data_IF_883417072543
#
_entry.id   IF_883417072543
#
_cell.length_a   1.000
_cell.length_b   1.000
_cell.length_c   1.000
_cell.angle_alpha   90.00
_cell.angle_beta   90.00
_cell.angle_gamma   90.00
#
_symmetry.space_group_name_H-M   'P 1'
#
loop_
_entity.id
_entity.type
_entity.pdbx_description
1 polymer ?
#
# COMPACT_ATOMS: atom_id res chain seq x y z
N UNK A 1 -24.41 -20.21 14.93
CA UNK A 1 -23.97 -18.74 15.55
C UNK A 1 -22.36 -18.21 14.56
N UNK A 2 -22.19 -18.02 13.41
CA UNK A 2 -21.78 -17.59 12.29
C UNK A 2 -20.91 -16.12 12.65
N UNK A 3 -21.58 -15.05 13.48
CA UNK A 3 -20.75 -14.16 14.22
C UNK A 3 -19.73 -14.12 15.71
N UNK A 4 -20.00 -15.59 16.20
CA UNK A 4 -18.77 -15.88 16.96
C UNK A 4 -17.62 -16.26 16.43
N UNK A 5 -17.72 -16.61 15.04
CA UNK A 5 -16.76 -17.69 14.59
C UNK A 5 -15.60 -15.92 13.63
N UNK A 6 -16.40 -15.38 13.29
CA UNK A 6 -15.34 -14.30 12.33
C UNK A 6 -14.95 -13.03 13.41
N UNK A 7 -15.85 -13.36 14.84
CA UNK A 7 -15.00 -12.33 16.01
C UNK A 7 -14.11 -12.88 16.51
N UNK A 8 -13.94 -14.39 16.85
CA UNK A 8 -12.62 -14.99 17.21
C UNK A 8 -11.71 -15.03 16.32
N UNK A 9 -12.04 -15.04 15.06
CA UNK A 9 -11.26 -15.03 13.70
C UNK A 9 -10.14 -13.45 13.82
N UNK A 10 -10.69 -12.63 13.89
CA UNK A 10 -10.61 -11.04 14.06
C UNK A 10 -9.35 -10.68 15.33
N UNK A 11 -9.51 -11.62 16.55
CA UNK A 11 -8.83 -11.02 17.66
C UNK A 11 -7.82 -11.91 17.77
N UNK A 12 -7.78 -12.77 16.51
CA UNK A 12 -6.34 -14.16 16.45
C UNK A 12 -5.75 -13.39 15.83
N UNK A 13 -5.96 -12.58 14.63
CA UNK A 13 -5.56 -11.48 13.79
C UNK A 13 -5.19 -10.52 14.42
N UNK A 14 -5.33 -10.03 15.35
CA UNK A 14 -4.79 -9.02 16.01
C UNK A 14 -3.71 -9.15 17.30
N UNK A 15 -3.82 -10.16 17.75
CA UNK A 15 -2.77 -10.92 19.00
C UNK A 15 -1.69 -11.42 17.14
N UNK A 16 -1.81 -11.98 16.13
CA UNK A 16 -0.41 -12.19 15.56
C UNK A 16 -0.01 -10.78 14.58
N UNK A 17 -0.78 -9.76 14.79
CA UNK A 17 -0.49 -8.77 14.56
C UNK A 17 0.38 -7.87 15.65
N UNK A 18 0.61 -8.17 16.58
CA UNK A 18 1.34 -7.30 17.44
C UNK A 18 0.81 -5.99 18.28
N UNK A 19 -0.11 -6.35 18.55
CA UNK A 19 -0.81 -4.84 18.55
C UNK A 19 -0.79 -3.67 17.46
N UNK A 20 -0.06 -3.98 16.65
CA UNK A 20 0.14 -2.79 15.21
C UNK A 20 -0.98 -3.07 14.07
N UNK A 21 -1.61 -2.90 14.27
CA UNK A 21 -2.36 -3.16 13.04
C UNK A 21 -2.50 -2.27 11.58
N UNK A 22 -1.36 -3.33 11.08
CA UNK A 22 -0.79 -2.32 10.00
C UNK A 22 -0.65 -3.67 8.61
N UNK A 23 -0.74 -3.18 7.80
CA UNK A 23 -0.30 -4.23 6.45
C UNK A 23 1.05 -4.62 6.45
N UNK A 24 1.20 -6.07 6.65
CA UNK A 24 2.00 -6.87 6.49
C UNK A 24 3.34 -6.06 5.22
N UNK A 25 2.75 -6.30 4.27
CA UNK A 25 3.30 -5.34 2.95
C UNK A 25 3.77 -4.47 2.77
N UNK A 26 3.35 -3.39 3.28
CA UNK A 26 3.57 -1.80 3.12
C UNK A 26 3.47 -0.84 4.10
N UNK A 27 3.34 -1.99 5.57
CA UNK A 27 3.38 -1.33 6.83
C UNK A 27 1.95 -0.29 7.37
N UNK A 28 1.48 0.63 6.41
CA UNK A 28 0.26 1.45 6.13
C UNK A 28 -0.60 0.69 7.57
N UNK A 29 -1.17 1.94 8.26
CA UNK A 29 -2.02 1.60 8.95
C UNK A 29 -3.57 1.61 8.57
N UNK A 30 -5.01 0.95 8.99
CA UNK A 30 -6.34 1.33 8.37
C UNK A 30 -6.58 2.60 7.72
N UNK A 31 -6.14 3.56 8.60
CA UNK A 31 -6.25 5.17 8.47
C UNK A 31 -5.60 5.67 7.32
N UNK A 32 -4.54 5.24 6.64
CA UNK A 32 -3.12 5.27 6.35
C UNK A 32 -3.93 5.21 4.81
N UNK A 33 -4.53 3.72 4.78
CA UNK A 33 -4.88 2.91 3.07
C UNK A 33 -6.73 3.61 3.26
N UNK A 34 -7.40 3.90 3.76
CA UNK A 34 -8.47 4.75 4.06
C UNK A 34 -8.28 6.33 2.96
N UNK A 35 -8.00 7.25 3.67
CA UNK A 35 -6.74 8.02 2.79
C UNK A 35 -6.11 7.58 1.61
N UNK A 36 -5.79 6.80 1.27
CA UNK A 36 -4.93 6.36 -0.16
C UNK A 36 -6.17 6.03 -0.97
N UNK A 37 -7.57 5.30 -0.74
CA UNK A 37 -8.72 5.69 -1.47
C UNK A 37 -9.78 6.75 -1.05
N UNK A 38 -9.28 7.97 -0.89
CA UNK A 38 -10.00 9.22 -0.75
C UNK A 38 -10.84 9.14 0.06
N UNK A 39 -11.18 8.25 1.36
CA UNK A 39 -11.71 8.76 2.72
C UNK A 39 -10.84 8.69 3.87
N UNK A 40 -12.07 9.68 4.55
CA UNK A 40 -11.13 9.97 5.99
C UNK A 40 -11.24 8.72 6.74
N UNK A 41 -10.65 8.73 8.18
CA UNK A 41 -10.44 7.81 9.12
C UNK A 41 -11.89 7.08 9.42
N UNK A 42 -12.60 7.49 9.46
CA UNK A 42 -13.76 7.36 9.59
C UNK A 42 -14.83 6.69 9.12
N UNK A 43 -14.28 6.60 7.37
CA UNK A 43 -14.87 5.92 6.46
C UNK A 43 -15.39 6.52 5.41
N UNK A 44 -16.10 8.14 5.73
CA UNK A 44 -16.41 9.00 4.71
C UNK A 44 -15.72 9.25 3.93
N UNK A 45 -16.30 9.28 2.52
CA UNK A 45 -15.29 9.45 1.39
C UNK A 45 -14.90 11.02 1.27
N UNK A 46 -13.66 11.31 0.71
CA UNK A 46 -13.24 12.69 0.38
C UNK A 46 -13.87 13.02 -0.56
N UNK A 47 -14.84 14.41 -0.74
CA UNK A 47 -14.88 14.92 -2.27
C UNK A 47 -16.12 13.86 -2.79
N UNK A 48 -16.62 13.02 -2.30
CA UNK A 48 -17.86 11.71 -3.21
C UNK A 48 -18.53 12.43 -4.50
N UNK A 49 -19.15 13.80 -3.94
CA UNK A 49 -20.17 14.26 -4.95
C UNK A 49 -19.18 15.02 -5.53
N UNK A 50 -17.60 14.92 -5.65
CA UNK A 50 -16.71 15.34 -7.09
C UNK A 50 -16.62 14.57 -7.87
N UNK A 51 -16.72 13.14 -7.56
CA UNK A 51 -16.66 11.99 -8.16
C UNK A 51 -17.57 11.49 -8.56
N UNK A 52 -18.67 11.98 -8.92
CA UNK A 52 -19.91 10.80 -8.85
C UNK A 52 -19.99 9.48 -8.17
N UNK A 53 -19.22 9.09 -7.22
CA UNK A 53 -18.92 7.90 -6.31
C UNK A 53 -20.17 7.80 -5.04
N UNK A 54 -21.51 7.06 -5.52
CA UNK A 54 -22.41 6.83 -4.34
C UNK A 54 -21.59 6.91 -2.90
N UNK A 55 -22.64 7.08 -1.78
CA UNK A 55 -21.72 7.58 -0.61
C UNK A 55 -21.80 5.53 0.38
N UNK A 56 -20.37 4.98 -0.41
CA UNK A 56 -20.12 3.57 0.05
C UNK A 56 -19.21 3.76 0.87
N UNK A 57 -20.15 3.99 2.03
CA UNK A 57 -19.23 3.64 3.60
C UNK A 57 -18.49 2.75 3.62
N UNK A 58 -17.04 2.44 3.36
CA UNK A 58 -16.05 1.64 3.81
C UNK A 58 -15.83 1.30 5.34
N UNK A 59 -16.69 0.20 5.97
CA UNK A 59 -16.22 -0.10 7.29
C UNK A 59 -14.85 -0.92 7.74
N UNK A 60 -14.56 -0.57 8.60
CA UNK A 60 -12.82 -0.86 8.92
C UNK A 60 -12.18 -1.70 8.87
N UNK A 61 -12.99 -2.87 8.82
CA UNK A 61 -13.03 -4.18 8.65
C UNK A 61 -12.82 -4.45 6.77
N UNK A 62 -13.31 -3.62 5.76
CA UNK A 62 -13.46 -4.03 4.44
C UNK A 62 -11.88 -3.63 4.33
N UNK A 63 -11.19 -2.97 4.35
CA UNK A 63 -9.81 -2.68 3.84
C UNK A 63 -8.58 -3.27 4.32
N UNK A 64 -8.65 -4.44 5.41
CA UNK A 64 -7.89 -5.05 5.75
C UNK A 64 -8.15 -6.00 5.97
N UNK A 65 -7.52 -7.14 5.03
CA UNK A 65 -7.85 -8.51 4.99
C UNK A 65 -7.43 -9.06 5.98
N UNK A 66 -7.81 -9.71 6.93
CA UNK A 66 -7.04 -10.42 8.45
C UNK A 66 -7.27 -12.01 8.06
N UNK A 67 -7.94 -12.64 7.28
CA UNK A 67 -8.78 -13.53 6.88
C UNK A 67 -7.15 -14.21 6.14
N UNK A 68 -5.91 -14.38 7.02
CA UNK A 68 -5.06 -15.06 6.45
C UNK A 68 -3.90 -15.25 7.61
N UNK A 69 -2.67 -15.86 6.64
CA UNK A 69 -1.73 -15.89 7.59
C UNK A 69 -0.99 -14.54 8.24
N UNK A 70 -1.25 -13.61 7.38
CA UNK A 70 -0.74 -12.05 7.93
C UNK A 70 -1.69 -11.03 7.56
N UNK A 71 -2.13 -9.77 8.14
CA UNK A 71 -3.20 -9.03 7.17
C UNK A 71 -2.46 -8.01 6.43
N UNK A 72 -3.02 -7.89 5.42
CA UNK A 72 -2.71 -7.42 4.06
C UNK A 72 -4.00 -6.54 3.95
N UNK A 73 -3.55 -5.10 3.29
CA UNK A 73 -4.43 -4.10 2.88
C UNK A 73 -4.64 -4.33 1.42
N UNK A 74 -6.36 -4.18 1.64
CA UNK A 74 -6.69 -4.06 0.01
C UNK A 74 -6.02 -3.54 -1.21
N UNK A 75 -5.33 -2.54 -1.17
CA UNK A 75 -3.85 -1.89 -2.12
C UNK A 75 -3.28 -2.49 -2.49
N UNK A 76 -2.63 -3.17 -1.37
CA UNK A 76 -1.74 -4.58 -1.82
C UNK A 76 -2.15 -5.58 -2.33
N UNK A 77 -3.48 -6.08 -1.91
CA UNK A 77 -4.11 -7.15 -2.38
C UNK A 77 -4.26 -7.19 -4.10
N UNK A 78 -4.98 -5.90 -4.28
CA UNK A 78 -5.60 -5.53 -5.53
C UNK A 78 -3.67 -5.20 -6.48
N UNK A 79 -2.81 -4.93 -6.07
CA UNK A 79 -1.50 -4.84 -6.91
C UNK A 79 -0.88 -6.39 -6.96
N UNK A 80 -1.42 -7.00 -6.17
CA UNK A 80 -0.86 -8.40 -6.37
C UNK A 80 -1.66 -9.36 -7.20
N UNK A 81 -3.30 -8.81 -6.97
CA UNK A 81 -3.95 -9.45 -8.42
C UNK A 81 -3.28 -8.87 -9.68
N UNK A 82 -3.16 -7.99 -10.19
CA UNK A 82 -3.10 -6.79 -11.28
C UNK A 82 -2.09 -7.71 -11.76
N UNK A 83 -0.40 -7.86 -10.76
CA UNK A 83 0.71 -8.74 -11.27
C UNK A 83 0.74 -9.96 -11.10
N UNK A 84 -0.59 -10.88 -11.16
CA UNK A 84 -0.69 -11.83 -11.23
C UNK A 84 -1.77 -11.93 -12.50
N UNK A 85 -2.90 -11.39 -12.89
CA UNK A 85 -3.62 -11.43 -13.58
C UNK A 85 -2.61 -10.89 -14.81
N UNK A 86 -1.82 -10.30 -15.19
CA UNK A 86 -1.01 -9.53 -16.00
C UNK A 86 -0.06 -10.59 -16.74
N UNK A 87 0.35 -12.01 -15.91
CA UNK A 87 1.52 -12.93 -15.92
C UNK A 87 2.41 -12.30 -15.34
N UNK A 88 2.94 -11.51 -14.72
CA UNK A 88 4.30 -10.64 -13.99
C UNK A 88 4.31 -11.43 -13.18
N UNK A 89 4.39 -12.62 -12.48
CA UNK A 89 4.27 -14.01 -11.72
C UNK A 89 6.30 -14.08 -11.65
N UNK A 90 6.81 -14.30 -12.54
CA UNK A 90 8.37 -15.03 -12.80
C UNK A 90 8.89 -13.67 -12.26
N UNK A 91 8.83 -12.33 -12.82
CA UNK A 91 9.16 -11.14 -12.56
C UNK A 91 9.17 -10.29 -11.68
N UNK A 92 8.20 -10.63 -10.92
CA UNK A 92 7.33 -10.47 -9.14
C UNK A 92 8.87 -11.25 -8.49
N UNK A 93 8.89 -12.97 -8.72
CA UNK A 93 9.87 -14.10 -8.16
C UNK A 93 11.18 -13.55 -8.11
N UNK A 94 11.97 -13.16 -9.40
CA UNK A 94 12.97 -12.56 -9.52
C UNK A 94 12.89 -10.88 -8.82
N UNK A 95 12.85 -9.81 -8.64
CA UNK A 95 12.40 -9.13 -8.63
C UNK A 95 12.47 -9.31 -6.77
N UNK A 96 11.75 -10.06 -6.28
CA UNK A 96 12.10 -10.59 -4.91
C UNK A 96 13.51 -10.83 -4.46
N UNK A 97 14.05 -12.09 -5.06
CA UNK A 97 15.27 -12.47 -5.22
C UNK A 97 16.00 -11.07 -5.38
N UNK A 98 16.12 -10.30 -6.23
CA UNK A 98 16.80 -8.83 -6.20
C UNK A 98 16.98 -8.35 -5.24
N UNK A 99 15.76 -8.14 -4.74
CA UNK A 99 16.08 -7.45 -3.16
C UNK A 99 16.31 -8.23 -2.10
N UNK A 100 15.98 -9.68 -1.81
CA UNK A 100 16.85 -10.12 -0.36
C UNK A 100 18.71 -10.22 -0.81
N UNK A 101 19.25 -10.70 -2.22
CA UNK A 101 20.51 -10.97 -2.16
C UNK A 101 21.05 -9.85 -2.90
N UNK A 102 20.57 -8.82 -3.63
CA UNK A 102 21.43 -8.04 -4.47
C UNK A 102 20.85 -6.21 -3.91
N UNK A 103 20.01 -6.23 -3.21
CA UNK A 103 19.45 -4.81 -2.71
C UNK A 103 20.66 -3.65 -2.87
N UNK A 104 21.31 -3.76 -2.83
CA UNK A 104 22.63 -2.44 -3.13
C UNK A 104 22.86 -1.68 -4.84
N UNK A 105 22.16 -2.54 -5.48
CA UNK A 105 22.14 -3.04 -6.90
C UNK A 105 20.80 -1.90 -7.17
N UNK A 106 20.01 -2.27 -6.23
CA UNK A 106 18.30 -1.89 -6.65
C UNK A 106 18.19 -0.12 -6.19
N UNK A 107 19.25 0.35 -5.63
CA UNK A 107 19.09 2.03 -5.13
C UNK A 107 19.85 2.56 -6.34
N UNK A 108 19.43 4.09 -6.84
CA UNK A 108 19.90 4.57 -7.22
C UNK A 108 21.31 4.98 -7.24
N UNK A 109 21.96 5.07 -8.06
CA UNK A 109 23.77 5.49 -8.10
C UNK A 109 23.41 6.77 -7.64
N UNK A 110 24.40 7.70 -6.79
CA UNK A 110 24.47 8.49 -6.35
C UNK A 110 24.48 9.77 -7.45
N UNK A 111 25.03 9.35 -8.49
CA UNK A 111 25.07 10.08 -9.85
C UNK A 111 23.88 10.68 -10.47
N UNK A 112 22.74 11.72 -9.79
CA UNK A 112 22.37 12.80 -10.68
C UNK A 112 22.07 13.84 -9.45
N UNK A 113 22.91 14.62 -9.30
CA UNK A 113 22.99 16.12 -9.08
C UNK A 113 23.46 16.61 -9.44
N UNK A 114 23.84 17.00 -11.04
CA UNK A 114 24.37 17.72 -11.60
C UNK A 114 23.52 17.95 -13.15
N UNK A 115 22.17 18.10 -13.24
CA UNK A 115 21.03 19.69 -13.97
C UNK A 115 20.42 19.96 -13.61
N UNK A 116 20.61 21.20 -13.23
CA UNK A 116 20.18 22.25 -12.20
C UNK A 116 21.07 23.97 -12.11
N UNK A 117 22.10 23.84 -12.75
CA UNK A 117 22.90 25.31 -13.08
C UNK A 117 23.05 25.32 -14.40
N UNK A 118 21.99 26.66 -14.98
CA UNK A 118 22.26 27.52 -16.38
C UNK A 118 23.07 27.70 -16.50
N UNK A 119 23.77 28.09 -17.49
CA UNK A 119 25.09 29.13 -17.47
C UNK A 119 24.95 30.58 -17.31
N UNK A 120 25.36 31.34 -16.22
CA UNK A 120 25.17 32.34 -16.23
C UNK A 120 24.85 33.36 -17.64
N UNK A 121 24.31 34.00 -18.06
CA UNK A 121 24.26 34.77 -19.43
C UNK A 121 25.56 35.74 -18.92
N UNK A 122 26.23 36.34 -20.06
CA UNK A 122 27.42 36.93 -19.67
C UNK A 122 27.19 38.47 -19.62
N UNK A 123 28.26 39.34 -19.28
CA UNK A 123 27.98 40.54 -19.34
C UNK A 123 29.23 41.25 -19.90
N UNK A 124 28.66 41.57 -20.56
CA UNK A 124 29.51 42.50 -21.83
C UNK A 124 30.99 43.23 -21.30
N UNK A 125 31.86 43.64 -22.55
CA UNK A 125 32.53 44.17 -22.07
C UNK A 125 32.28 45.98 -22.39
#
# INVERSE_FOLDING_TARGET
>A
MSLDRRFQQYFAALDRAGHGDRCFLCRRTPAEVKHFFGFREDGTPIDAARYGIEDVVLDRLDIMSYFGARPVCAVCQLNFDSLLLSGDRDTLLELLHEMEQQRDKLWPADEVQTRGEAPAKGDGA
#
